data_IF_076953332411
#
_entry.id   IF_076953332411
#
_cell.length_a   1.000
_cell.length_b   1.000
_cell.length_c   1.000
_cell.angle_alpha   90.00
_cell.angle_beta   90.00
_cell.angle_gamma   90.00
#
_symmetry.space_group_name_H-M   'P 1'
#
loop_
_entity.id
_entity.type
_entity.pdbx_description
1 polymer ?
#
# COMPACT_ATOMS: atom_id res chain seq x y z
N UNK A 1 -11.45 -45.00 -39.44
CA UNK A 1 -11.76 -44.03 -38.65
C UNK A 1 -12.43 -44.65 -36.95
N UNK A 2 -11.45 -45.27 -36.07
CA UNK A 2 -11.78 -45.65 -34.52
C UNK A 2 -13.07 -44.46 -33.78
N UNK A 3 -14.07 -44.25 -34.01
CA UNK A 3 -14.82 -43.79 -33.18
C UNK A 3 -14.19 -43.95 -31.42
N UNK A 4 -14.24 -42.77 -30.81
CA UNK A 4 -13.82 -43.11 -29.68
C UNK A 4 -14.53 -43.44 -28.49
N UNK A 5 -14.31 -44.75 -27.78
CA UNK A 5 -15.18 -45.18 -27.21
C UNK A 5 -15.66 -44.35 -26.26
N UNK A 6 -17.17 -44.33 -25.91
CA UNK A 6 -18.07 -43.58 -24.75
C UNK A 6 -17.27 -43.36 -23.66
N UNK A 7 -16.61 -43.96 -22.82
CA UNK A 7 -16.12 -43.86 -21.62
C UNK A 7 -14.76 -42.70 -22.14
N UNK A 8 -14.24 -42.38 -22.72
CA UNK A 8 -13.49 -41.47 -22.95
C UNK A 8 -13.99 -40.29 -23.21
N UNK A 9 -15.01 -39.94 -23.89
CA UNK A 9 -15.67 -39.05 -23.49
C UNK A 9 -16.56 -38.20 -22.38
N UNK A 10 -16.78 -39.36 -22.07
CA UNK A 10 -17.42 -39.33 -20.09
C UNK A 10 -16.71 -38.53 -19.27
N UNK A 11 -15.33 -39.26 -19.16
CA UNK A 11 -13.84 -38.91 -18.84
C UNK A 11 -13.53 -37.46 -19.32
N UNK A 12 -13.61 -37.00 -20.12
CA UNK A 12 -13.14 -35.76 -20.65
C UNK A 12 -14.45 -34.66 -20.45
N UNK A 13 -15.20 -35.11 -20.49
CA UNK A 13 -16.77 -34.35 -19.75
C UNK A 13 -16.66 -33.74 -18.20
N UNK A 14 -16.40 -35.09 -17.62
CA UNK A 14 -16.45 -34.92 -16.04
C UNK A 14 -14.85 -34.13 -15.50
N UNK A 15 -13.98 -34.25 -16.19
CA UNK A 15 -13.11 -33.52 -15.73
C UNK A 15 -12.93 -31.95 -16.53
N UNK A 16 -13.20 -31.87 -17.50
CA UNK A 16 -14.04 -30.09 -17.99
C UNK A 16 -14.92 -29.46 -16.92
N UNK A 17 -15.68 -30.10 -16.75
CA UNK A 17 -17.11 -30.26 -15.53
C UNK A 17 -16.42 -29.39 -14.31
N UNK A 18 -15.21 -30.65 -13.93
CA UNK A 18 -14.62 -30.25 -12.55
C UNK A 18 -13.83 -28.58 -12.60
N UNK A 19 -12.86 -29.01 -13.78
CA UNK A 19 -12.11 -27.99 -13.96
C UNK A 19 -13.36 -26.19 -14.09
N UNK A 20 -14.22 -26.26 -14.39
CA UNK A 20 -15.66 -25.52 -14.25
C UNK A 20 -15.89 -25.37 -12.79
N UNK A 21 -15.39 -26.07 -12.04
CA UNK A 21 -16.22 -25.90 -11.26
C UNK A 21 -15.32 -25.27 -9.56
N UNK A 22 -14.07 -26.13 -10.10
CA UNK A 22 -12.64 -24.88 -9.27
C UNK A 22 -12.58 -23.84 -9.73
N UNK A 23 -13.30 -22.86 -10.68
CA UNK A 23 -13.18 -21.34 -10.65
C UNK A 23 -14.36 -21.00 -10.25
N UNK A 24 -15.33 -21.60 -9.33
CA UNK A 24 -16.68 -20.98 -9.24
C UNK A 24 -16.28 -19.99 -8.14
N UNK A 25 -14.89 -20.51 -7.27
CA UNK A 25 -14.58 -20.40 -5.90
C UNK A 25 -12.95 -19.82 -5.66
N UNK A 26 -12.58 -19.22 -6.84
CA UNK A 26 -11.00 -18.71 -6.31
C UNK A 26 -10.73 -17.57 -6.07
N UNK A 27 -9.73 -17.84 -5.29
CA UNK A 27 -9.07 -16.36 -5.16
C UNK A 27 -8.22 -16.06 -5.43
N UNK A 28 -7.97 -15.05 -6.21
CA UNK A 28 -6.23 -14.55 -6.65
C UNK A 28 -5.77 -14.06 -5.10
N UNK A 29 -4.55 -14.37 -4.92
CA UNK A 29 -3.66 -13.76 -3.99
C UNK A 29 -2.61 -13.14 -4.00
N UNK A 30 -1.94 -12.14 -3.78
CA UNK A 30 -0.99 -11.59 -4.02
C UNK A 30 -0.02 -11.22 -2.89
N UNK A 31 1.54 -11.66 -2.95
CA UNK A 31 2.04 -11.27 -1.61
C UNK A 31 3.10 -11.48 -2.01
N UNK A 32 4.22 -10.45 -1.32
CA UNK A 32 5.57 -10.50 -0.91
C UNK A 32 6.03 -10.62 0.25
N UNK A 33 7.50 -10.52 0.60
CA UNK A 33 7.68 -10.42 2.05
C UNK A 33 9.09 -10.23 2.07
N UNK A 34 9.60 -8.81 2.43
CA UNK A 34 11.03 -8.68 2.37
C UNK A 34 11.56 -8.31 4.18
N UNK A 35 12.20 -9.64 4.57
CA UNK A 35 12.76 -9.90 6.10
C UNK A 35 13.95 -8.58 5.93
N UNK A 36 14.74 -8.35 4.57
CA UNK A 36 15.86 -7.69 4.96
C UNK A 36 15.81 -6.74 2.79
N UNK A 37 16.23 -5.96 2.61
CA UNK A 37 16.18 -5.60 1.18
C UNK A 37 17.73 -5.93 1.18
N UNK A 38 17.73 -6.40 -0.77
CA UNK A 38 18.40 -6.22 -1.49
C UNK A 38 19.16 -5.18 -2.46
N UNK A 39 20.09 -5.09 -2.25
CA UNK A 39 20.87 -3.81 -3.48
C UNK A 39 20.18 -4.52 -4.65
N UNK A 40 20.10 -3.85 -5.80
CA UNK A 40 19.71 -4.17 -6.95
C UNK A 40 18.39 -5.04 -7.49
N UNK A 41 18.07 -5.77 -6.13
CA UNK A 41 16.57 -6.08 -6.62
C UNK A 41 16.03 -5.83 -7.56
N UNK A 42 14.98 -6.96 -8.65
CA UNK A 42 13.74 -6.26 -9.39
C UNK A 42 12.57 -6.02 -8.98
N UNK A 43 12.49 -6.26 -7.50
CA UNK A 43 11.25 -6.14 -6.74
C UNK A 43 10.67 -5.22 -6.44
N UNK A 44 11.95 -4.28 -6.24
CA UNK A 44 11.65 -2.92 -5.79
C UNK A 44 11.73 -1.83 -6.72
N UNK A 45 10.75 -0.48 -7.21
CA UNK A 45 11.13 0.57 -8.26
C UNK A 45 11.71 1.50 -7.13
N UNK A 46 12.98 1.76 -7.19
CA UNK A 46 12.89 3.18 -6.53
C UNK A 46 13.42 4.19 -6.88
N UNK A 47 12.82 5.21 -6.42
CA UNK A 47 12.55 6.51 -7.02
C UNK A 47 12.61 7.73 -6.15
N UNK A 48 13.97 8.48 -6.90
CA UNK A 48 14.28 9.58 -5.97
C UNK A 48 15.64 10.01 -5.33
N UNK A 49 15.43 10.23 -3.90
CA UNK A 49 16.80 10.09 -3.38
C UNK A 49 16.29 8.34 -2.65
N UNK A 50 15.18 7.77 -2.30
CA UNK A 50 15.55 6.15 -1.91
C UNK A 50 16.38 5.48 -2.48
N UNK A 51 17.59 4.95 -1.48
CA UNK A 51 18.69 3.71 -1.61
C UNK A 51 18.54 2.82 -0.67
N UNK A 52 18.86 1.63 -0.57
CA UNK A 52 19.47 0.40 0.17
C UNK A 52 20.62 0.81 0.75
N UNK A 53 20.54 0.58 1.84
CA UNK A 53 21.97 0.44 2.55
C UNK A 53 22.35 -0.87 2.60
N UNK A 54 23.85 -1.32 2.44
CA UNK A 54 24.69 -2.61 2.24
C UNK A 54 23.98 -3.82 3.36
N UNK A 55 23.49 -2.76 4.44
CA UNK A 55 22.88 -3.26 5.88
C UNK A 55 21.54 -4.13 5.78
N UNK A 56 21.14 -3.82 4.11
CA UNK A 56 19.86 -4.61 3.87
C UNK A 56 18.64 -3.81 4.34
N UNK A 57 19.02 -2.43 4.79
CA UNK A 57 17.95 -1.42 5.46
C UNK A 57 17.91 -0.42 4.34
N UNK A 58 16.32 -0.03 3.85
CA UNK A 58 15.51 0.94 2.76
C UNK A 58 15.73 2.35 3.65
N UNK A 59 16.70 3.35 2.90
CA UNK A 59 16.74 4.50 3.33
C UNK A 59 15.74 5.33 2.05
N UNK A 60 14.63 5.93 2.53
CA UNK A 60 13.85 6.65 1.93
C UNK A 60 14.39 8.08 1.35
N UNK A 61 14.73 8.60 2.68
CA UNK A 61 15.23 9.98 2.39
C UNK A 61 17.09 10.08 2.63
N UNK A 62 17.46 10.52 1.77
CA UNK A 62 19.02 10.82 1.80
C UNK A 62 19.51 10.86 3.07
N UNK A 63 20.69 10.37 3.33
CA UNK A 63 21.64 10.51 4.58
C UNK A 63 23.04 11.20 3.48
N UNK A 64 23.88 12.16 4.27
CA UNK A 64 25.05 12.31 3.96
C UNK A 64 26.36 10.96 4.46
N UNK A 65 27.54 11.28 4.26
CA UNK A 65 28.32 9.94 4.37
C UNK A 65 28.74 10.00 5.92
N UNK A 66 28.00 10.62 7.05
CA UNK A 66 28.36 10.59 8.56
C UNK A 66 27.12 10.24 8.49
N UNK A 67 25.68 9.62 8.07
CA UNK A 67 24.34 9.44 8.65
C UNK A 67 23.75 10.55 8.85
N UNK A 68 23.97 11.79 8.76
CA UNK A 68 22.75 12.99 8.74
C UNK A 68 22.29 13.07 7.76
N UNK A 69 20.50 13.07 8.03
CA UNK A 69 19.85 13.20 7.03
C UNK A 69 19.93 15.12 6.92
N UNK A 70 19.71 15.03 5.25
CA UNK A 70 19.44 16.46 4.34
C UNK A 70 17.94 16.62 4.05
N UNK A 71 18.22 18.07 4.03
CA UNK A 71 16.64 18.83 3.78
C UNK A 71 16.36 18.79 2.39
N UNK A 72 14.84 18.89 1.71
CA UNK A 72 14.31 18.67 0.94
C UNK A 72 14.54 17.22 0.20
N UNK A 73 15.36 16.62 0.60
CA UNK A 73 15.01 14.84 0.24
C UNK A 73 13.74 14.45 0.50
N UNK A 74 13.59 13.46 -1.09
CA UNK A 74 12.52 12.92 -1.35
C UNK A 74 12.84 11.51 -1.83
N UNK A 75 12.02 10.43 -1.32
CA UNK A 75 12.38 9.16 -2.00
C UNK A 75 11.00 8.44 -1.89
N UNK A 76 10.91 7.19 -2.25
CA UNK A 76 9.99 5.97 -2.44
C UNK A 76 10.59 4.93 -3.42
N UNK A 77 10.13 3.68 -2.61
CA UNK A 77 9.92 2.65 -3.21
C UNK A 77 8.31 1.94 -3.28
N UNK A 78 8.54 1.57 -4.79
CA UNK A 78 7.22 1.03 -4.83
C UNK A 78 7.52 -0.85 -4.97
N UNK A 79 6.69 -1.59 -4.65
CA UNK A 79 7.10 -3.16 -5.40
C UNK A 79 6.67 -3.03 -6.94
N UNK A 80 7.45 -3.89 -7.66
CA UNK A 80 7.47 -3.70 -9.16
C UNK A 80 6.22 -3.94 -9.86
N UNK A 81 5.36 -5.27 -9.20
CA UNK A 81 4.26 -5.57 -10.16
C UNK A 81 3.15 -5.05 -9.47
N UNK A 82 1.99 -4.05 -10.00
CA UNK A 82 1.01 -4.14 -9.87
C UNK A 82 0.24 -5.00 -9.41
N UNK A 83 -0.62 -3.86 -8.22
CA UNK A 83 -1.58 -5.36 -6.81
C UNK A 83 -2.97 -4.95 -7.53
N UNK A 84 -4.13 -6.15 -8.17
CA UNK A 84 -5.23 -6.02 -8.34
C UNK A 84 -6.15 -5.09 -6.90
N UNK A 85 -6.89 -4.72 -7.06
CA UNK A 85 -7.94 -4.25 -5.83
C UNK A 85 -9.25 -4.05 -5.96
N UNK A 86 -9.76 -4.19 -7.01
CA UNK A 86 -10.88 -4.77 -7.30
C UNK A 86 -11.37 -5.27 -8.94
N UNK A 87 -12.39 -5.59 -9.09
CA UNK A 87 -12.31 -6.53 -10.43
C UNK A 87 -13.95 -6.15 -10.84
N UNK A 88 -13.89 -5.56 -12.26
CA UNK A 88 -14.80 -4.52 -12.47
C UNK A 88 -16.40 -5.49 -13.64
N UNK A 89 -15.86 -7.00 -13.51
CA UNK A 89 -16.80 -8.09 -14.03
C UNK A 89 -17.43 -8.71 -12.64
N UNK A 90 -16.82 -8.63 -11.89
CA UNK A 90 -17.16 -9.47 -10.47
C UNK A 90 -18.12 -8.31 -9.38
N UNK A 91 -17.43 -6.89 -9.65
CA UNK A 91 -17.87 -6.26 -8.38
C UNK A 91 -16.84 -6.24 -7.28
N UNK A 92 -16.10 -7.54 -7.26
CA UNK A 92 -15.71 -8.03 -5.91
C UNK A 92 -14.70 -6.89 -5.78
N UNK A 93 -14.08 -6.53 -4.14
CA UNK A 93 -12.82 -5.75 -4.00
C UNK A 93 -12.16 -7.26 -2.83
N UNK A 94 -10.53 -6.41 -3.07
CA UNK A 94 -9.76 -7.03 -2.77
C UNK A 94 -9.68 -6.59 -0.96
N UNK A 95 -9.00 -7.53 -0.01
CA UNK A 95 -8.90 -7.55 1.64
C UNK A 95 -7.39 -7.58 1.32
N UNK A 96 -6.65 -6.86 1.97
CA UNK A 96 -5.44 -6.79 2.16
C UNK A 96 -4.76 -6.21 3.83
N UNK A 97 -3.73 -6.86 3.79
CA UNK A 97 -2.63 -6.87 4.74
C UNK A 97 -1.55 -6.53 3.99
N UNK A 98 -0.71 -5.56 4.82
CA UNK A 98 0.62 -4.72 5.05
C UNK A 98 1.49 -5.11 6.20
N UNK A 99 2.10 -5.22 6.27
CA UNK A 99 3.27 -4.95 8.05
C UNK A 99 4.26 -4.37 7.56
N UNK A 100 5.38 -3.52 7.82
CA UNK A 100 6.64 -2.61 8.09
C UNK A 100 7.18 -2.28 9.24
N UNK A 101 7.94 -2.54 9.14
CA UNK A 101 8.85 -2.05 10.34
C UNK A 101 10.06 -0.60 10.01
N UNK A 102 9.47 0.80 10.57
CA UNK A 102 10.36 1.67 10.68
C UNK A 102 11.67 2.28 11.49
N UNK A 103 12.38 2.99 11.36
CA UNK A 103 12.92 3.83 12.16
C UNK A 103 13.14 5.03 11.68
N UNK A 104 12.82 6.81 12.61
CA UNK A 104 12.76 7.80 12.18
C UNK A 104 13.49 8.52 13.67
N UNK A 105 14.53 8.47 13.21
CA UNK A 105 15.63 9.57 13.92
C UNK A 105 15.52 11.16 13.64
N UNK A 106 15.06 11.99 14.71
CA UNK A 106 15.25 13.25 14.56
C UNK A 106 16.37 14.44 15.13
N UNK A 107 17.56 14.24 14.80
CA UNK A 107 19.01 14.89 15.20
C UNK A 107 19.24 16.08 15.69
N UNK A 108 17.84 17.06 15.32
CA UNK A 108 17.85 18.43 16.08
C UNK A 108 16.45 18.70 16.66
N UNK A 109 16.65 19.15 17.58
CA UNK A 109 15.29 19.81 18.16
C UNK A 109 14.16 20.83 17.59
N UNK A 110 15.55 21.84 17.01
CA UNK A 110 15.07 23.08 16.24
C UNK A 110 15.55 23.64 15.03
N UNK A 111 15.39 23.73 13.79
CA UNK A 111 14.25 23.77 13.88
C UNK A 111 12.99 22.47 13.63
N UNK A 112 11.99 22.45 14.20
CA UNK A 112 11.43 21.31 14.07
C UNK A 112 11.70 20.25 12.92
N UNK A 113 11.32 18.85 13.38
CA UNK A 113 12.21 18.06 12.35
C UNK A 113 10.83 17.85 11.25
N UNK A 114 10.96 17.46 10.32
CA UNK A 114 10.16 17.04 9.30
C UNK A 114 10.20 16.70 7.87
N UNK A 115 9.16 15.94 7.48
CA UNK A 115 8.06 15.91 7.02
C UNK A 115 7.28 14.70 7.63
N UNK A 116 8.00 13.30 7.76
CA UNK A 116 7.12 12.27 7.48
C UNK A 116 7.31 10.46 6.93
N UNK A 117 6.62 10.02 6.59
CA UNK A 117 6.73 8.75 5.95
C UNK A 117 5.14 8.49 5.73
N UNK A 118 4.95 7.71 4.63
CA UNK A 118 3.58 7.32 4.46
C UNK A 118 3.66 5.75 3.50
N UNK A 119 2.90 4.75 4.00
CA UNK A 119 2.57 4.11 3.03
C UNK A 119 1.18 4.62 2.02
N UNK A 120 1.43 3.89 0.77
CA UNK A 120 0.86 4.21 0.21
C UNK A 120 0.09 3.50 -1.48
N UNK A 121 -1.32 3.78 -1.90
CA UNK A 121 -1.24 3.38 -3.59
C UNK A 121 -1.85 4.09 -4.05
N UNK A 122 -1.28 4.20 -5.44
CA UNK A 122 -1.76 4.98 -6.79
C UNK A 122 -1.87 4.00 -8.13
N UNK A 123 -2.66 4.43 -8.48
CA UNK A 123 -2.73 3.86 -9.96
C UNK A 123 -1.61 4.33 -11.26
N UNK A 124 -1.41 2.79 -11.34
CA UNK A 124 -0.34 2.75 -12.09
C UNK A 124 0.35 4.02 -13.10
N UNK A 125 1.61 4.11 -13.39
CA UNK A 125 2.19 5.53 -14.34
C UNK A 125 1.60 6.50 -13.64
N UNK A 126 0.79 7.02 -12.78
CA UNK A 126 0.88 7.97 -11.86
C UNK A 126 1.94 9.16 -11.44
N UNK A 127 1.67 10.47 -11.86
CA UNK A 127 2.45 11.37 -11.52
C UNK A 127 3.25 11.05 -10.08
N UNK A 128 3.97 11.76 -9.75
CA UNK A 128 4.76 11.80 -8.62
C UNK A 128 4.07 12.99 -7.54
N UNK A 129 4.50 12.54 -6.56
CA UNK A 129 4.06 13.89 -6.19
C UNK A 129 5.05 14.80 -5.26
N UNK A 130 4.42 16.26 -4.81
CA UNK A 130 5.26 17.39 -4.39
C UNK A 130 5.66 16.58 -2.91
N UNK A 131 7.44 17.58 -2.91
CA UNK A 131 7.87 17.52 -1.83
C UNK A 131 7.48 17.79 0.02
N UNK A 132 7.99 17.63 1.18
CA UNK A 132 7.85 18.33 1.96
C UNK A 132 5.88 17.45 2.49
N UNK A 133 5.73 18.43 3.17
CA UNK A 133 4.41 17.98 3.45
C UNK A 133 3.23 16.90 2.78
N UNK A 134 3.65 17.33 1.56
CA UNK A 134 3.09 16.43 0.70
C UNK A 134 3.12 14.92 0.58
N UNK A 135 4.28 14.44 1.44
CA UNK A 135 4.84 13.20 1.51
C UNK A 135 5.81 12.58 0.17
N UNK A 136 5.59 13.46 -0.93
CA UNK A 136 5.81 12.59 -2.18
C UNK A 136 4.97 12.10 -2.91
N UNK A 137 3.89 12.03 -2.46
CA UNK A 137 2.22 11.39 -2.14
C UNK A 137 1.48 12.41 -3.14
N UNK A 138 1.04 13.42 -2.45
CA UNK A 138 -0.39 13.80 -3.21
C UNK A 138 0.67 15.73 -3.76
N UNK A 139 -0.54 16.32 -4.50
CA UNK A 139 -0.27 17.53 -5.00
C UNK A 139 -1.25 18.38 -4.39
N UNK A 140 -0.72 19.71 -4.34
CA UNK A 140 -1.34 20.84 -3.46
C UNK A 140 -2.70 21.21 -4.96
N UNK A 141 -3.30 21.23 -4.55
CA UNK A 141 -4.95 21.74 -6.02
C UNK A 141 -5.34 20.40 -5.63
N UNK A 142 -5.37 19.13 -5.71
CA UNK A 142 -5.73 17.50 -5.73
C UNK A 142 -5.45 17.42 -7.15
N UNK A 143 -5.79 16.36 -8.05
CA UNK A 143 -6.19 15.61 -8.95
C UNK A 143 -4.98 14.69 -8.93
N UNK A 144 -4.26 13.74 -8.15
CA UNK A 144 -3.61 12.83 -8.16
C UNK A 144 -4.57 12.01 -7.39
N UNK A 145 -5.02 10.73 -7.97
CA UNK A 145 -5.82 9.97 -7.34
C UNK A 145 -5.11 8.77 -6.60
N UNK A 146 -5.27 9.23 -5.28
CA UNK A 146 -3.98 7.85 -4.25
C UNK A 146 -4.77 7.82 -2.88
N UNK A 147 -3.81 6.73 -2.18
CA UNK A 147 -4.90 6.98 -0.67
C UNK A 147 -2.88 6.99 -0.12
N UNK A 148 -3.14 7.14 1.12
CA UNK A 148 -2.19 6.81 1.80
C UNK A 148 -2.35 6.39 3.56
N UNK A 149 -1.60 6.09 4.38
CA UNK A 149 -1.76 5.81 5.80
C UNK A 149 0.09 6.79 6.09
N UNK A 150 -0.60 7.84 6.64
CA UNK A 150 0.97 8.95 6.80
C UNK A 150 1.34 8.56 8.16
N UNK A 151 2.56 8.76 8.82
CA UNK A 151 2.95 9.22 9.57
C UNK A 151 3.59 10.48 10.20
N UNK A 152 3.42 11.58 10.05
CA UNK A 152 3.14 12.88 9.84
C UNK A 152 3.79 13.49 10.98
N UNK A 153 5.29 13.75 10.94
CA UNK A 153 5.90 14.55 12.32
C UNK A 153 6.17 15.89 12.29
N UNK A 154 5.29 16.59 11.46
CA UNK A 154 5.45 17.89 11.18
C UNK A 154 4.21 18.90 10.95
N UNK A 155 3.64 20.03 11.47
CA UNK A 155 2.50 19.93 11.41
C UNK A 155 2.49 21.31 10.49
N UNK A 156 1.99 21.16 9.22
CA UNK A 156 1.45 22.04 8.37
C UNK A 156 0.29 22.68 8.44
N UNK A 157 -0.28 23.73 7.91
CA UNK A 157 -1.39 24.34 8.17
C UNK A 157 -3.34 23.62 8.30
N UNK A 158 -2.80 22.28 7.81
CA UNK A 158 -4.07 21.56 7.63
C UNK A 158 -4.11 20.43 8.86
N UNK A 159 -2.79 20.22 9.21
CA UNK A 159 -2.74 19.52 10.14
C UNK A 159 -3.06 19.50 11.73
N UNK A 160 -3.26 18.32 12.73
CA UNK A 160 -3.47 18.48 13.89
C UNK A 160 -2.46 18.43 14.64
N UNK A 161 -2.07 17.88 15.60
CA UNK A 161 -1.19 18.08 16.50
C UNK A 161 -0.48 16.69 16.15
N UNK A 162 0.65 17.24 15.83
CA UNK A 162 2.32 16.12 15.66
C UNK A 162 2.92 15.75 16.45
N UNK A 163 3.69 14.42 16.44
CA UNK A 163 3.22 13.20 15.37
C UNK A 163 2.06 12.72 15.29
N UNK A 164 1.55 12.77 14.35
CA UNK A 164 0.26 12.14 14.05
C UNK A 164 0.35 10.62 12.95
N UNK A 165 -0.85 9.77 13.33
CA UNK A 165 -1.13 8.93 12.20
C UNK A 165 -2.18 9.31 11.43
N UNK A 166 -2.18 9.78 10.05
CA UNK A 166 -3.37 9.81 9.00
C UNK A 166 -3.84 8.65 8.06
N UNK A 167 -4.84 8.94 7.75
CA UNK A 167 -5.72 8.37 6.70
C UNK A 167 -6.00 9.09 5.28
N UNK A 168 -5.39 8.99 4.66
CA UNK A 168 -5.50 10.10 3.30
C UNK A 168 -6.17 9.31 1.92
N UNK A 169 -7.50 10.31 1.88
CA UNK A 169 -8.12 9.61 0.41
C UNK A 169 -8.03 10.91 -0.22
N UNK A 170 -7.36 10.77 -1.56
CA UNK A 170 -7.30 11.42 -2.59
C UNK A 170 -6.81 13.40 -1.81
N UNK A 171 -6.49 13.31 -1.19
CA UNK A 171 -6.03 14.70 -0.28
C UNK A 171 -4.65 14.22 0.93
N UNK A 172 -3.84 15.18 0.81
CA UNK A 172 -2.98 15.07 2.16
C UNK A 172 -3.45 15.65 3.74
N UNK A 173 -4.73 16.24 3.28
CA UNK A 173 -5.86 16.33 4.21
C UNK A 173 -6.40 14.97 4.85
N UNK A 174 -5.84 14.58 6.26
CA UNK A 174 -6.53 12.88 6.41
C UNK A 174 -7.89 12.88 6.50
N UNK A 175 -8.76 12.17 6.50
CA UNK A 175 -9.83 11.88 6.87
C UNK A 175 -10.06 11.22 8.12
N UNK A 176 -9.30 11.25 8.65
CA UNK A 176 -8.91 10.37 10.40
C UNK A 176 -7.52 10.64 11.22
N UNK A 177 -7.26 10.86 12.06
CA UNK A 177 -6.13 11.16 12.66
C UNK A 177 -6.03 10.94 13.87
N UNK A 178 -4.41 10.29 14.24
CA UNK A 178 -4.82 9.63 16.03
C UNK A 178 -3.17 10.39 15.96
N UNK A 179 -3.02 11.19 17.16
CA UNK A 179 -2.11 11.79 17.93
C UNK A 179 -0.96 10.26 18.63
N UNK A 180 0.72 10.49 18.21
CA UNK A 180 1.01 9.23 18.96
C UNK A 180 2.40 9.57 19.47
N UNK A 181 3.05 9.39 20.53
CA UNK A 181 4.75 9.47 20.80
C UNK A 181 5.39 8.83 19.99
N UNK A 182 6.31 9.41 19.10
CA UNK A 182 7.46 9.05 18.75
C UNK A 182 8.53 8.68 19.22
N UNK A 183 8.82 6.96 19.51
CA UNK A 183 9.93 6.75 19.94
C UNK A 183 11.25 7.36 19.27
N UNK A 184 12.04 8.45 19.58
CA UNK A 184 13.13 9.48 18.42
C UNK A 184 14.03 7.90 18.01
N UNK A 185 14.42 7.53 17.31
CA UNK A 185 15.50 6.43 16.85
C UNK A 185 15.44 4.99 17.44
N UNK A 186 13.64 4.75 17.84
CA UNK A 186 13.36 3.43 18.33
C UNK A 186 12.10 2.85 17.01
N UNK A 187 12.79 1.22 16.94
CA UNK A 187 11.82 0.76 15.96
C UNK A 187 10.48 1.05 15.85
N UNK A 188 9.46 0.96 15.10
CA UNK A 188 8.00 1.38 15.03
C UNK A 188 7.90 0.11 14.44
N UNK A 189 6.45 -0.39 14.94
CA UNK A 189 5.99 -1.77 13.74
C UNK A 189 4.97 -1.10 13.30
N UNK A 190 4.10 -1.61 12.05
CA UNK A 190 3.37 -0.94 12.13
C UNK A 190 2.22 -2.43 11.09
N UNK A 191 0.97 -2.41 11.19
CA UNK A 191 0.13 -3.19 10.62
C UNK A 191 -0.76 -2.21 10.44
N UNK A 192 -1.24 -2.56 8.52
CA UNK A 192 -2.36 -1.60 7.72
C UNK A 192 -3.10 -2.97 7.52
N UNK A 193 -4.69 -3.22 7.48
CA UNK A 193 -5.64 -4.14 7.49
C UNK A 193 -6.76 -3.18 6.75
N UNK A 194 -6.93 -3.82 5.63
CA UNK A 194 -7.84 -3.76 5.15
C UNK A 194 -9.14 -4.65 4.61
N UNK A 195 -10.46 -4.89 5.29
CA UNK A 195 -11.56 -5.34 5.18
C UNK A 195 -12.30 -5.41 4.28
N UNK A 196 -12.35 -5.93 3.24
CA UNK A 196 -13.42 -5.69 1.78
C UNK A 196 -14.53 -5.67 2.33
N UNK A 197 -15.34 -6.89 2.93
CA UNK A 197 -17.05 -6.81 3.00
C UNK A 197 -17.27 -5.72 4.13
N UNK A 198 -16.72 -5.35 5.28
CA UNK A 198 -17.10 -3.98 6.10
C UNK A 198 -16.40 -2.68 5.61
N UNK A 199 -15.50 -2.67 4.61
CA UNK A 199 -14.89 -1.31 4.18
C UNK A 199 -13.72 -0.80 4.97
N UNK A 200 -13.46 -1.78 6.40
CA UNK A 200 -12.87 -0.97 7.25
C UNK A 200 -11.22 -1.49 6.99
N UNK A 201 -10.34 -0.25 7.09
CA UNK A 201 -9.23 0.13 7.26
C UNK A 201 -8.82 0.32 8.95
N UNK A 202 -7.83 -0.57 9.25
CA UNK A 202 -7.35 -0.39 10.53
C UNK A 202 -5.98 -0.38 10.46
N UNK A 203 -5.64 0.03 11.64
CA UNK A 203 -3.97 0.92 11.21
C UNK A 203 -3.74 0.77 12.67
N UNK A 204 -1.98 0.12 12.79
CA UNK A 204 -2.10 -0.04 14.34
C UNK A 204 -0.11 0.27 14.13
N UNK A 205 0.18 0.98 15.01
CA UNK A 205 1.50 1.20 15.45
C UNK A 205 1.99 1.01 16.75
N UNK A 206 3.37 -0.10 16.63
CA UNK A 206 3.25 0.06 18.38
C UNK A 206 5.07 -0.23 18.10
N UNK A 207 5.20 0.54 19.44
CA UNK A 207 6.56 0.30 19.80
C UNK A 207 6.99 -0.65 20.62
N UNK A 208 7.54 -1.77 20.53
CA UNK A 208 7.57 -2.86 21.67
C UNK A 208 8.95 -2.56 22.74
N UNK A 209 9.64 -1.63 21.96
CA UNK A 209 10.70 -1.59 23.22
C UNK A 209 10.18 -0.86 24.20
N UNK A 210 9.02 0.12 24.29
CA UNK A 210 8.72 0.65 25.31
C UNK A 210 6.85 0.12 25.72
N UNK A 211 6.39 -0.27 24.87
CA UNK A 211 5.13 -1.15 25.43
C UNK A 211 3.71 -0.43 24.55
N UNK A 212 3.99 0.73 24.25
CA UNK A 212 3.09 1.20 23.41
C UNK A 212 2.48 0.70 22.36
N UNK A 213 1.46 0.88 21.88
CA UNK A 213 0.51 0.89 20.95
C UNK A 213 -0.70 2.00 20.40
N UNK A 214 -0.95 2.32 18.94
CA UNK A 214 -1.65 3.33 18.72
C UNK A 214 -2.17 2.44 17.87
N UNK A 215 -3.59 2.74 17.71
CA UNK A 215 -4.98 2.16 16.44
C UNK A 215 -5.76 3.00 16.13
N UNK A 216 -5.72 3.19 14.85
CA UNK A 216 -6.54 3.98 13.77
C UNK A 216 -7.36 3.35 12.94
N UNK A 217 -8.93 3.66 13.22
CA UNK A 217 -9.56 3.03 11.89
C UNK A 217 -10.40 3.96 11.04
N UNK A 218 -10.45 3.99 9.83
CA UNK A 218 -11.48 4.10 9.04
C UNK A 218 -12.49 3.11 8.44
N UNK A 219 -13.44 3.91 7.83
CA UNK A 219 -14.08 3.44 6.39
C UNK A 219 -13.58 3.89 5.46
N UNK A 220 -13.39 2.93 4.54
CA UNK A 220 -12.59 3.94 3.18
C UNK A 220 -13.09 2.35 2.15
N UNK A 221 -13.74 3.11 1.12
CA UNK A 221 -14.37 2.62 -0.14
C UNK A 221 -13.76 2.34 -0.84
N UNK A 222 -12.13 2.03 -1.56
CA UNK A 222 -11.53 1.37 -2.04
C UNK A 222 -11.75 1.66 -3.83
N UNK A 223 -12.53 0.60 -3.71
CA UNK A 223 -13.91 0.80 -5.23
C UNK A 223 -13.78 1.72 -6.29
N UNK A 224 -14.95 2.79 -4.74
CA UNK A 224 -15.32 4.18 -4.75
C UNK A 224 -13.93 5.28 -4.92
N UNK A 225 -13.07 5.16 -4.53
CA UNK A 225 -11.65 6.03 -4.41
C UNK A 225 -11.21 5.57 -5.92
N UNK A 226 -10.77 4.35 -6.01
CA UNK A 226 -9.96 3.83 -7.52
C UNK A 226 -10.65 3.30 -8.92
N UNK A 227 -11.75 4.69 -9.12
CA UNK A 227 -12.76 3.78 -9.97
C UNK A 227 -12.43 4.14 -11.04
N UNK A 228 -11.10 4.26 -11.66
CA UNK A 228 -10.82 4.58 -12.68
C UNK A 228 -9.47 3.21 -13.07
N UNK A 229 -9.02 2.67 -12.04
CA UNK A 229 -8.10 1.87 -11.74
C UNK A 229 -8.69 0.73 -11.11
N UNK A 230 -8.97 -0.65 -11.78
CA UNK A 230 -8.53 -2.29 -10.82
C UNK A 230 -7.28 -2.75 -10.54
N UNK A 231 -6.10 -1.84 -10.75
CA UNK A 231 -4.69 -2.17 -10.19
C UNK A 231 -4.13 -0.43 -9.88
N UNK A 232 -3.34 -0.94 -8.85
CA UNK A 232 -2.71 0.01 -8.11
C UNK A 232 -1.33 -0.59 -7.58
N UNK A 233 -0.43 0.66 -7.94
CA UNK A 233 1.07 0.32 -7.42
C UNK A 233 1.09 0.69 -5.70
N UNK A 234 1.89 -0.82 -4.66
CA UNK A 234 1.61 -0.08 -3.03
C UNK A 234 3.34 0.40 -3.15
N UNK A 235 3.63 1.15 -2.27
CA UNK A 235 4.69 1.68 -1.91
C UNK A 235 4.99 2.28 -0.75
N UNK A 236 6.28 2.94 -0.26
CA UNK A 236 6.56 3.82 0.87
C UNK A 236 7.24 5.06 0.26
N UNK A 237 6.84 5.97 0.80
CA UNK A 237 7.49 7.29 0.64
C UNK A 237 7.43 8.42 1.91
N UNK A 238 8.86 8.96 2.06
CA UNK A 238 8.87 9.62 3.05
C UNK A 238 9.50 10.85 2.48
N UNK A 239 10.01 12.17 3.01
CA UNK A 239 10.36 13.72 2.87
C UNK A 239 10.81 14.06 4.33
N UNK A 240 11.67 14.91 3.59
CA UNK A 240 12.28 15.66 4.78
C UNK A 240 12.07 17.55 4.42
N UNK A 241 12.24 17.86 5.74
CA UNK A 241 11.58 19.51 5.82
C UNK A 241 12.36 20.65 4.59
N UNK A 242 11.91 21.38 4.48
CA UNK A 242 12.41 22.85 3.39
C UNK A 242 13.42 23.55 4.13
N UNK A 243 13.56 23.56 5.04
CA UNK A 243 14.13 24.31 5.86
C UNK A 243 15.81 23.46 6.42
N UNK A 244 16.89 23.91 6.18
CA UNK A 244 18.17 23.24 6.57
C UNK A 244 17.74 23.18 8.25
N UNK A 245 18.42 21.77 9.22
CA UNK A 245 18.29 21.52 9.60
C UNK A 245 16.82 20.63 10.18
N UNK A 246 15.61 21.06 9.60
CA UNK A 246 13.99 20.35 9.20
C UNK A 246 13.91 18.96 8.84
N UNK A 247 14.81 17.81 9.26
CA UNK A 247 15.32 16.95 8.77
C UNK A 247 14.95 15.84 10.08
N UNK A 248 14.64 14.42 9.74
CA UNK A 248 14.90 13.04 10.30
C UNK A 248 14.91 12.37 9.31
N UNK A 249 15.74 11.12 9.86
CA UNK A 249 16.14 9.95 9.15
C UNK A 249 14.27 8.67 8.73
N UNK A 250 14.38 8.53 7.95
CA UNK A 250 13.57 7.16 7.28
C UNK A 250 13.63 6.53 7.14
N UNK A 251 14.18 5.50 7.20
CA UNK A 251 15.28 3.87 7.69
C UNK A 251 13.58 2.61 7.81
N UNK A 252 13.33 1.88 6.70
CA UNK A 252 12.45 0.92 6.11
C UNK A 252 13.25 -0.60 6.36
N UNK A 253 13.13 -1.32 7.79
CA UNK A 253 14.18 -2.41 8.12
C UNK A 253 13.42 -3.94 7.95
N UNK A 254 12.01 -3.84 7.45
CA UNK A 254 11.61 -4.54 7.15
C UNK A 254 9.85 -4.54 6.20
N UNK A 255 9.56 -4.74 5.23
CA UNK A 255 7.69 -5.17 4.33
C UNK A 255 7.19 -6.35 4.31
N UNK A 256 6.30 -6.52 4.32
CA UNK A 256 5.22 -7.58 4.15
C UNK A 256 4.05 -7.22 2.88
N UNK A 257 3.39 -7.71 2.30
CA UNK A 257 2.51 -7.22 1.79
C UNK A 257 1.81 -8.84 1.19
N UNK A 258 0.30 -8.83 1.33
CA UNK A 258 -0.78 -9.68 1.20
C UNK A 258 -2.07 -9.27 1.20
N UNK A 259 -3.02 -9.43 -0.51
CA UNK A 259 -3.84 -8.77 -0.99
C UNK A 259 -4.90 -10.25 -1.18
N UNK A 260 -5.97 -10.49 -1.22
CA UNK A 260 -6.73 -11.56 -1.37
C UNK A 260 -8.11 -10.87 -2.51
N UNK A 261 -8.61 -10.97 -3.46
CA UNK A 261 -9.59 -11.25 -4.10
C UNK A 261 -10.18 -12.49 -4.83
N UNK A 262 -11.87 -11.99 -4.33
CA UNK A 262 -12.60 -13.38 -4.59
C UNK A 262 -13.01 -13.04 -6.33
N UNK A 263 -12.98 -14.54 -7.08
CA UNK A 263 -13.21 -15.00 -8.21
C UNK A 263 -14.57 -15.44 -8.24
N UNK A 264 -16.00 -14.17 -8.12
CA UNK A 264 -17.09 -15.43 -8.49
C UNK A 264 -17.27 -15.48 -10.01
N UNK A 265 -17.56 -16.30 -10.74
CA UNK A 265 -18.23 -16.28 -12.35
C UNK A 265 -19.80 -16.45 -11.80
N UNK A 266 -20.34 -15.06 -11.60
CA UNK A 266 -21.29 -14.91 -12.25
C UNK A 266 -22.31 -15.60 -13.18
N UNK A 267 -21.22 -16.57 -14.20
CA UNK A 267 -22.25 -17.12 -15.37
C UNK A 267 -23.83 -16.85 -14.90
N UNK A 268 -24.04 -16.09 -15.74
CA UNK A 268 -25.60 -15.83 -16.00
C UNK A 268 -25.94 -16.82 -16.98
N UNK A 269 -26.98 -17.59 -16.47
CA UNK A 269 -27.46 -18.92 -17.59
C UNK A 269 -27.78 -18.18 -18.61
N UNK A 270 -27.99 -18.10 -20.05
CA UNK A 270 -28.45 -17.64 -21.34
C UNK A 270 -29.69 -18.40 -20.90
N UNK A 271 -30.49 -18.19 -20.83
CA UNK A 271 -32.05 -19.33 -21.45
C UNK A 271 -32.10 -19.07 -22.72
N UNK A 272 -31.49 -19.58 -22.94
CA UNK A 272 -31.95 -20.41 -24.46
C UNK A 272 -33.69 -20.56 -24.55
N UNK A 273 -34.32 -19.81 -25.20
CA UNK A 273 -35.33 -19.32 -25.32
C UNK A 273 -35.32 -20.37 -26.83
N UNK A 274 -35.34 -21.79 -26.77
CA UNK A 274 -36.26 -22.64 -27.75
C UNK A 274 -37.26 -21.80 -27.65
N UNK A 275 -38.39 -21.09 -28.82
CA UNK A 275 -39.44 -21.07 -29.08
C UNK A 275 -39.62 -22.44 -30.17
N UNK A 276 -40.11 -23.63 -29.82
CA UNK A 276 -40.99 -24.39 -30.87
C UNK A 276 -42.27 -24.09 -30.90
N UNK A 277 -42.64 -23.30 -32.03
CA UNK A 277 -44.05 -23.09 -32.45
C UNK A 277 -44.04 -24.15 -34.33
N UNK A 278 -45.41 -24.95 -33.71
CA UNK A 278 -45.63 -25.62 -35.16
C UNK A 278 -46.23 -24.95 -36.08
#
# INVERSE_FOLDING_TARGET
MASPKLPVLAFISLTLFLLFLSKVNSTETQSFNFDHFEENSNELNLQREASIKSSGVLELTKLTKNGVPVWKSTGRALYAEPIKIWDSTTGNVASFETRFSFNITQPYADPKPADGLAFFMVPPNSPQGEDGGNLGVFRPGGGLNAFAVEFDTFQNTWDPQVPHIGIDVNSIVSSKTLHFQLENGGVANVVIKYDSPTKILNVVLAFHSVGTVYTLSNIVDLKQEFPNSEWVNVGLSATTGYQKNAVETHEIISWSFTSSLQETNNAIPTSNHNTFAS
#
